data_IF_887502238927
#
_entry.id   IF_887502238927
#
_cell.length_a   1.000
_cell.length_b   1.000
_cell.length_c   1.000
_cell.angle_alpha   90.00
_cell.angle_beta   90.00
_cell.angle_gamma   90.00
#
_symmetry.space_group_name_H-M   'P 1'
#
loop_
_entity.id
_entity.type
_entity.pdbx_description
1 polymer ?
#
# COMPACT_ATOMS: atom_id res chain seq x y z
N UNK A 1 64.13 76.52 -7.69
CA UNK A 1 62.63 77.18 -7.41
C UNK A 1 61.63 76.43 -8.21
N UNK A 2 61.48 75.22 -7.57
CA UNK A 2 60.50 74.11 -8.50
C UNK A 2 59.29 74.33 -7.17
N UNK A 3 57.86 73.86 -7.70
CA UNK A 3 56.50 73.77 -6.76
C UNK A 3 55.42 73.36 -7.79
N UNK A 4 54.05 72.95 -7.60
CA UNK A 4 52.91 73.06 -8.38
C UNK A 4 52.85 72.53 -9.60
N UNK A 5 52.11 71.50 -10.14
CA UNK A 5 51.50 70.59 -8.99
C UNK A 5 50.44 69.99 -9.76
N UNK A 6 49.71 68.75 -10.28
CA UNK A 6 48.48 68.47 -10.33
C UNK A 6 48.30 66.98 -10.68
N UNK A 7 47.94 66.36 -9.47
CA UNK A 7 47.80 64.91 -9.20
C UNK A 7 46.60 64.47 -9.80
N UNK A 8 46.48 63.17 -10.85
CA UNK A 8 45.44 62.61 -11.35
C UNK A 8 44.87 61.79 -10.21
N UNK A 9 43.54 61.67 -10.04
CA UNK A 9 42.31 60.67 -9.37
C UNK A 9 42.31 59.38 -9.88
N UNK A 10 42.79 58.68 -9.17
CA UNK A 10 42.57 57.07 -9.49
C UNK A 10 40.77 56.67 -9.67
N UNK A 11 40.19 56.44 -10.81
CA UNK A 11 38.46 56.32 -10.74
C UNK A 11 38.25 54.78 -9.74
N UNK A 12 37.76 54.83 -9.01
CA UNK A 12 36.84 53.73 -8.13
C UNK A 12 35.59 53.52 -8.78
N UNK A 13 35.63 52.13 -9.78
CA UNK A 13 34.10 52.34 -10.00
C UNK A 13 34.20 50.63 -10.85
N UNK A 14 34.93 49.11 -10.47
CA UNK A 14 34.96 48.26 -11.25
C UNK A 14 34.74 47.06 -10.49
N UNK A 15 35.21 47.40 -9.00
CA UNK A 15 35.07 46.11 -8.31
C UNK A 15 34.24 45.63 -7.51
N UNK A 16 33.31 46.71 -7.46
CA UNK A 16 32.24 46.53 -6.62
C UNK A 16 30.69 45.14 -7.27
N UNK A 17 30.56 45.99 -8.90
CA UNK A 17 30.08 45.45 -10.08
C UNK A 17 29.98 44.28 -10.04
N UNK A 18 31.28 43.53 -9.93
CA UNK A 18 31.59 42.18 -10.33
C UNK A 18 31.26 41.74 -8.96
N UNK A 19 31.49 41.64 -7.76
CA UNK A 19 31.00 40.81 -6.33
C UNK A 19 29.27 41.04 -6.44
N UNK A 20 28.99 41.83 -6.57
CA UNK A 20 27.08 41.78 -6.89
C UNK A 20 26.88 40.69 -7.71
N UNK A 21 27.11 40.73 -8.95
CA UNK A 21 27.14 39.67 -9.79
C UNK A 21 27.03 38.88 -9.29
N UNK A 22 28.18 38.38 -8.85
CA UNK A 22 28.41 37.02 -8.16
C UNK A 22 27.77 36.26 -6.91
N UNK A 23 27.58 37.28 -6.51
CA UNK A 23 26.60 36.92 -4.95
C UNK A 23 24.97 36.39 -5.62
N UNK A 24 24.64 37.52 -6.12
CA UNK A 24 23.39 37.36 -7.32
C UNK A 24 22.71 36.10 -7.79
N UNK A 25 24.28 35.87 -8.54
CA UNK A 25 24.15 34.12 -9.21
C UNK A 25 24.36 33.19 -8.39
N UNK A 26 24.95 33.28 -7.52
CA UNK A 26 24.82 32.07 -6.25
C UNK A 26 23.61 32.03 -5.72
N UNK A 27 22.99 33.18 -5.22
CA UNK A 27 22.10 32.53 -4.24
C UNK A 27 20.75 32.45 -5.76
N UNK A 28 20.50 33.13 -6.60
CA UNK A 28 19.61 32.80 -7.96
C UNK A 28 19.78 31.33 -8.02
N UNK A 29 21.17 30.66 -8.02
CA UNK A 29 21.28 28.75 -8.56
C UNK A 29 21.25 28.00 -7.54
N UNK A 30 21.54 28.94 -5.98
CA UNK A 30 20.99 27.80 -4.65
C UNK A 30 19.41 28.39 -4.74
N UNK A 31 18.95 29.04 -5.10
CA UNK A 31 17.19 28.79 -4.96
C UNK A 31 16.61 27.97 -5.88
N UNK A 32 17.50 27.53 -7.14
CA UNK A 32 17.14 26.70 -8.05
C UNK A 32 16.91 25.51 -7.87
N UNK A 33 17.97 25.29 -7.22
CA UNK A 33 18.47 23.78 -6.53
C UNK A 33 17.66 23.53 -5.47
N UNK A 34 17.34 24.10 -4.58
CA UNK A 34 16.51 24.48 -3.08
C UNK A 34 14.97 23.84 -4.24
N UNK A 35 14.37 24.70 -5.08
CA UNK A 35 13.30 24.22 -5.61
C UNK A 35 12.92 23.03 -6.33
N UNK A 36 14.20 22.55 -7.36
CA UNK A 36 14.06 21.22 -8.15
C UNK A 36 14.50 20.32 -6.33
N UNK A 37 15.15 20.45 -5.85
CA UNK A 37 15.12 19.29 -4.58
C UNK A 37 13.71 19.10 -4.16
N UNK A 38 13.35 20.45 -3.54
CA UNK A 38 12.27 20.03 -2.86
C UNK A 38 10.97 19.55 -4.08
N UNK A 39 11.06 19.63 -4.89
CA UNK A 39 10.12 18.95 -6.50
C UNK A 39 10.28 17.54 -6.40
N UNK A 40 11.53 17.27 -6.48
CA UNK A 40 12.09 15.69 -6.57
C UNK A 40 11.79 15.09 -5.24
N UNK A 41 11.53 15.89 -4.31
CA UNK A 41 11.54 15.11 -2.60
C UNK A 41 10.14 15.36 -2.56
N UNK A 42 9.38 16.08 -3.35
CA UNK A 42 7.78 15.20 -3.28
C UNK A 42 7.49 14.58 -4.25
N UNK A 43 8.18 14.50 -5.71
CA UNK A 43 7.30 13.46 -6.23
C UNK A 43 8.34 12.48 -5.89
N UNK A 44 9.36 11.82 -4.69
CA UNK A 44 9.74 11.01 -4.45
C UNK A 44 8.32 10.48 -3.70
N UNK A 45 8.09 11.18 -2.51
CA UNK A 45 7.33 10.87 -1.26
C UNK A 45 6.11 10.78 -2.03
N UNK A 46 5.25 11.31 -3.00
CA UNK A 46 4.39 11.09 -3.51
C UNK A 46 3.87 9.31 -4.30
N UNK A 47 5.52 9.12 -4.92
CA UNK A 47 5.95 7.72 -5.48
C UNK A 47 6.45 6.88 -4.48
N UNK A 48 6.54 7.04 -3.50
CA UNK A 48 7.56 5.86 -2.42
C UNK A 48 6.17 4.80 -2.05
N UNK A 49 5.87 4.12 -2.80
CA UNK A 49 5.53 2.69 -2.87
C UNK A 49 4.89 2.78 -1.17
N UNK A 50 3.02 2.92 -0.87
CA UNK A 50 2.50 2.44 0.04
C UNK A 50 3.19 1.46 0.04
N UNK A 51 3.61 0.33 1.34
CA UNK A 51 4.11 -0.68 1.63
C UNK A 51 2.62 -1.75 1.56
N UNK A 52 2.90 -2.77 0.49
CA UNK A 52 1.94 -3.28 0.02
C UNK A 52 0.85 -3.97 1.11
N UNK A 53 -0.30 -3.85 0.71
CA UNK A 53 -0.79 -4.18 2.04
C UNK A 53 -0.90 -5.49 2.15
N UNK A 54 -0.36 -6.52 3.33
CA UNK A 54 -0.01 -8.22 2.61
C UNK A 54 -1.44 -9.06 3.44
N UNK A 55 -1.66 -9.72 2.25
CA UNK A 55 -2.86 -10.91 2.75
C UNK A 55 -2.26 -12.18 2.84
N UNK A 56 -3.02 -13.19 3.88
CA UNK A 56 -2.25 -14.14 3.71
C UNK A 56 -2.98 -15.29 2.92
N UNK A 57 -2.36 -16.78 2.89
CA UNK A 57 -3.38 -18.01 2.33
C UNK A 57 -2.65 -18.50 3.20
N UNK A 58 -3.51 -19.66 3.67
CA UNK A 58 -3.17 -20.94 4.32
C UNK A 58 -4.23 -22.28 3.75
N UNK A 59 -3.67 -23.37 3.46
CA UNK A 59 -4.56 -24.66 3.13
C UNK A 59 -4.13 -25.49 4.43
N UNK A 60 -5.47 -25.82 4.57
CA UNK A 60 -5.69 -27.08 5.85
C UNK A 60 -6.59 -27.94 5.23
N UNK A 61 -5.80 -28.68 5.05
CA UNK A 61 -6.35 -30.31 3.94
C UNK A 61 -7.13 -29.30 2.89
N UNK A 62 -7.92 -29.82 3.02
CA UNK A 62 -8.66 -29.46 1.35
C UNK A 62 -9.19 -28.09 1.51
N UNK A 63 -9.75 -27.08 2.77
CA UNK A 63 -10.12 -25.86 3.20
C UNK A 63 -8.90 -24.72 2.26
N UNK A 64 -8.59 -23.96 1.32
CA UNK A 64 -8.16 -22.36 1.55
C UNK A 64 -8.71 -21.71 2.28
N UNK A 65 -8.02 -21.26 2.64
CA UNK A 65 -8.44 -20.07 3.61
C UNK A 65 -7.48 -18.44 3.71
N UNK A 66 -8.22 -17.39 3.23
CA UNK A 66 -7.18 -16.69 3.12
C UNK A 66 -7.82 -15.32 4.45
N UNK A 67 -6.61 -14.40 4.85
CA UNK A 67 -6.71 -13.20 6.03
C UNK A 67 -6.43 -12.23 5.01
N UNK A 68 -7.46 -11.58 5.31
CA UNK A 68 -7.10 -10.04 4.84
C UNK A 68 -7.47 -9.20 5.69
N UNK A 69 -6.32 -7.66 5.86
CA UNK A 69 -6.29 -6.85 6.73
C UNK A 69 -7.83 -6.56 6.95
N UNK A 70 -8.17 -6.15 7.83
CA UNK A 70 -9.86 -5.58 8.31
C UNK A 70 -9.86 -4.53 9.40
N UNK A 71 -10.07 -3.29 9.20
CA UNK A 71 -10.27 -2.23 10.36
C UNK A 71 -11.73 -2.48 11.50
N UNK A 72 -11.30 -2.78 12.81
CA UNK A 72 -12.58 -3.06 13.35
C UNK A 72 -14.08 -2.55 13.09
N UNK A 73 -14.25 -1.38 12.23
CA UNK A 73 -15.26 -0.78 12.15
C UNK A 73 -16.25 -1.61 10.56
N UNK A 74 -14.85 -1.99 9.89
CA UNK A 74 -15.56 -2.20 8.28
C UNK A 74 -15.54 -4.15 8.67
N UNK A 75 -15.99 -4.41 7.22
CA UNK A 75 -16.62 -5.97 7.19
C UNK A 75 -16.20 -6.03 5.78
N UNK A 76 -15.55 -7.34 5.45
CA UNK A 76 -15.94 -8.05 4.10
C UNK A 76 -16.95 -8.07 3.57
N UNK A 77 -17.39 -7.76 2.40
CA UNK A 77 -18.52 -6.91 1.94
C UNK A 77 -18.48 -8.08 0.44
N UNK A 78 -17.14 -8.66 -0.50
CA UNK A 78 -17.37 -9.36 -1.43
C UNK A 78 -16.07 -9.68 -1.78
N UNK A 79 -15.97 -11.18 -2.21
CA UNK A 79 -14.44 -11.99 -2.17
C UNK A 79 -14.63 -12.82 -3.80
N UNK A 80 -13.62 -12.37 -4.46
CA UNK A 80 -13.60 -12.88 -5.90
C UNK A 80 -11.97 -13.82 -6.03
N UNK A 81 -12.35 -14.97 -6.82
CA UNK A 81 -11.54 -15.73 -6.87
C UNK A 81 -10.97 -16.17 -8.51
N UNK A 82 -10.09 -15.74 -8.96
CA UNK A 82 -9.48 -15.55 -10.20
C UNK A 82 -8.52 -17.16 -10.32
N UNK A 83 -8.34 -17.93 -11.32
CA UNK A 83 -6.84 -18.63 -11.69
C UNK A 83 -5.76 -16.97 -12.13
N UNK A 84 -4.64 -17.19 -11.42
CA UNK A 84 -3.60 -16.42 -11.61
C UNK A 84 -2.96 -16.04 -12.82
N UNK A 85 -3.32 -17.33 -13.62
CA UNK A 85 -2.24 -17.41 -14.81
C UNK A 85 -3.20 -16.91 -15.91
N UNK A 86 -4.51 -17.24 -15.95
CA UNK A 86 -5.44 -16.59 -16.96
C UNK A 86 -6.28 -15.73 -17.03
N UNK A 87 -6.50 -15.35 -15.46
CA UNK A 87 -7.48 -14.24 -14.78
C UNK A 87 -9.31 -14.93 -14.95
N UNK A 88 -9.45 -15.86 -15.31
CA UNK A 88 -10.57 -16.78 -15.74
C UNK A 88 -10.98 -16.82 -14.20
N UNK A 89 -12.26 -16.09 -13.66
CA UNK A 89 -12.96 -15.90 -12.30
C UNK A 89 -13.64 -17.93 -12.59
N UNK A 90 -12.93 -18.10 -11.00
CA UNK A 90 -12.96 -19.48 -10.37
C UNK A 90 -14.17 -19.28 -9.39
N UNK A 91 -14.75 -18.10 -8.88
CA UNK A 91 -15.84 -18.50 -7.67
C UNK A 91 -15.85 -16.72 -7.36
N UNK A 92 -16.94 -16.49 -6.88
CA UNK A 92 -17.34 -15.31 -6.43
C UNK A 92 -18.34 -15.77 -4.79
N UNK A 93 -18.41 -14.86 -3.78
CA UNK A 93 -18.82 -15.06 -2.69
C UNK A 93 -19.32 -13.33 -2.00
N UNK A 94 -20.62 -13.47 -1.53
CA UNK A 94 -20.85 -12.05 -0.90
C UNK A 94 -21.94 -12.32 0.14
N UNK A 95 -20.95 -11.29 0.90
CA UNK A 95 -21.61 -11.03 2.51
C UNK A 95 -21.69 -12.10 3.45
N UNK A 96 -20.74 -12.27 3.94
CA UNK A 96 -20.32 -13.46 4.98
C UNK A 96 -21.14 -13.27 6.13
N UNK A 97 -21.63 -14.86 6.51
CA UNK A 97 -22.51 -15.11 7.57
C UNK A 97 -22.16 -14.94 8.87
N UNK A 98 -20.33 -15.28 8.93
CA UNK A 98 -19.82 -15.82 9.92
C UNK A 98 -19.17 -14.52 10.50
N UNK A 99 -18.80 -14.40 11.70
CA UNK A 99 -17.98 -13.37 12.44
C UNK A 99 -16.60 -13.40 11.70
N UNK A 100 -15.98 -14.23 11.52
CA UNK A 100 -14.36 -14.44 11.05
C UNK A 100 -14.41 -14.36 9.73
N UNK A 101 -15.64 -14.27 8.65
CA UNK A 101 -15.45 -14.00 7.41
C UNK A 101 -15.73 -12.59 7.47
N UNK A 102 -16.93 -12.11 8.08
CA UNK A 102 -16.65 -10.68 8.42
C UNK A 102 -15.51 -9.96 8.28
N UNK A 103 -14.73 -10.06 9.84
CA UNK A 103 -13.04 -9.73 10.04
C UNK A 103 -11.96 -10.21 9.14
N UNK A 104 -12.73 -11.04 7.58
CA UNK A 104 -11.07 -10.87 6.50
C UNK A 104 -11.17 -12.70 6.81
N UNK A 105 -11.39 -13.39 7.85
CA UNK A 105 -10.82 -14.50 7.89
C UNK A 105 -11.87 -15.66 6.55
N UNK A 106 -11.88 -15.76 5.65
CA UNK A 106 -12.63 -15.99 4.73
C UNK A 106 -12.30 -17.60 4.21
N UNK A 107 -12.67 -18.55 4.42
CA UNK A 107 -12.66 -19.83 3.25
C UNK A 107 -13.21 -19.88 2.08
N UNK A 108 -12.23 -19.91 1.00
CA UNK A 108 -12.85 -20.10 -0.25
C UNK A 108 -13.77 -21.44 -0.55
N UNK A 109 -14.67 -21.46 -1.09
CA UNK A 109 -15.18 -21.85 -1.75
C UNK A 109 -16.07 -22.92 -0.77
N UNK A 110 -16.77 -21.89 0.30
CA UNK A 110 -17.53 -22.14 1.43
C UNK A 110 -18.54 -21.95 1.54
N UNK A 111 -19.76 -22.44 0.45
CA UNK A 111 -20.27 -21.37 -0.28
C UNK A 111 -21.83 -21.15 1.21
N UNK A 112 -22.14 -21.96 2.03
CA UNK A 112 -22.78 -22.20 2.78
C UNK A 112 -22.52 -20.67 4.34
N UNK A 113 -21.51 -20.53 4.32
CA UNK A 113 -20.82 -19.27 4.87
C UNK A 113 -21.05 -18.03 4.26
N UNK A 114 -21.54 -17.80 3.26
CA UNK A 114 -21.79 -16.33 2.21
C UNK A 114 -23.57 -16.40 1.83
N UNK A 115 -24.10 -14.85 1.98
CA UNK A 115 -25.39 -14.91 1.57
C UNK A 115 -26.09 -14.96 0.02
N UNK A 116 -25.04 -14.76 -0.72
CA UNK A 116 -24.53 -15.07 -2.01
C UNK A 116 -23.61 -15.64 -2.50
N UNK A 117 -23.91 -16.58 -3.07
CA UNK A 117 -22.23 -17.18 -3.73
C UNK A 117 -22.06 -17.93 -5.37
N UNK A 118 -21.40 -17.63 -6.39
CA UNK A 118 -21.57 -17.58 -7.63
C UNK A 118 -19.97 -18.33 -8.40
N UNK A 119 -20.15 -18.68 -9.33
CA UNK A 119 -19.15 -20.20 -9.99
C UNK A 119 -18.83 -20.82 -8.76
N UNK A 120 -17.79 -21.57 -9.56
CA UNK A 120 -18.20 -23.24 -8.91
C UNK A 120 -17.77 -24.03 -8.21
N UNK A 121 -16.98 -25.22 -7.79
CA UNK A 121 -17.08 -26.18 -7.29
C UNK A 121 -15.53 -25.77 -7.32
N UNK A 122 -14.53 -25.90 -5.99
CA UNK A 122 -13.00 -25.47 -5.99
C UNK A 122 -12.33 -26.50 -7.01
N UNK A 123 -11.80 -26.02 -7.48
CA UNK A 123 -10.86 -26.98 -8.47
C UNK A 123 -9.90 -27.74 -8.02
N UNK A 124 -9.75 -29.04 -8.73
CA UNK A 124 -9.00 -30.15 -8.36
C UNK A 124 -8.23 -31.15 -9.21
N UNK A 125 -6.75 -30.56 -9.55
CA UNK A 125 -6.02 -29.44 -8.40
C UNK A 125 -6.41 -28.30 -8.98
N UNK A 126 -5.78 -27.46 -7.89
CA UNK A 126 -6.21 -26.26 -7.41
C UNK A 126 -4.99 -25.46 -8.71
N UNK A 127 -5.30 -24.27 -9.46
CA UNK A 127 -3.98 -24.18 -10.12
C UNK A 127 -2.92 -23.50 -9.51
N UNK A 128 -1.74 -23.18 -10.77
CA UNK A 128 -0.38 -22.93 -10.15
C UNK A 128 -0.68 -21.63 -9.03
N UNK A 129 -1.28 -20.76 -9.08
CA UNK A 129 -1.84 -19.46 -8.81
C UNK A 129 -2.96 -19.26 -8.69
N UNK A 130 -3.23 -18.28 -7.57
CA UNK A 130 -4.90 -18.04 -7.43
C UNK A 130 -4.48 -16.53 -7.05
N UNK A 131 -5.05 -15.57 -7.75
CA UNK A 131 -5.14 -13.63 -7.52
C UNK A 131 -6.94 -13.58 -6.45
N UNK A 132 -6.65 -13.39 -5.57
CA UNK A 132 -7.86 -13.04 -4.74
C UNK A 132 -8.20 -11.59 -4.37
N UNK A 133 -9.19 -11.10 -4.73
CA UNK A 133 -10.23 -9.74 -4.34
C UNK A 133 -11.30 -9.96 -3.61
N UNK A 134 -10.75 -8.57 -2.65
CA UNK A 134 -11.71 -9.00 -1.23
C UNK A 134 -12.10 -7.20 -1.75
N UNK A 135 -13.35 -6.77 -1.56
CA UNK A 135 -13.95 -5.82 -1.51
C UNK A 135 -14.90 -5.42 -0.22
N UNK A 136 -14.59 -4.00 0.59
CA UNK A 136 -15.32 -4.07 1.82
C UNK A 136 -16.50 -3.76 1.63
N UNK A 137 -17.71 -3.96 2.32
CA UNK A 137 -18.85 -4.02 2.67
C UNK A 137 -19.47 -2.79 2.60
N UNK A 138 -20.52 -1.74 1.64
CA UNK A 138 -20.71 -0.37 1.30
C UNK A 138 -19.20 0.23 0.86
N UNK A 139 -18.23 0.28 0.53
CA UNK A 139 -17.44 0.39 -0.20
C UNK A 139 -16.68 -0.22 -1.60
N UNK A 140 -16.11 0.55 -2.28
CA UNK A 140 -15.64 0.29 -3.87
C UNK A 140 -14.23 0.12 -3.88
N UNK A 141 -14.13 0.22 -1.94
CA UNK A 141 -12.57 -0.03 -2.03
C UNK A 141 -12.13 -1.70 -1.71
N UNK A 142 -11.07 -2.21 -1.56
CA UNK A 142 -10.76 -3.42 -1.54
C UNK A 142 -9.25 -3.70 -1.30
N UNK A 143 -9.11 -5.14 -1.18
CA UNK A 143 -7.74 -5.42 -0.73
C UNK A 143 -7.32 -6.95 -2.01
N UNK A 144 -6.25 -7.87 -1.94
CA UNK A 144 -6.28 -8.60 -2.53
C UNK A 144 -4.50 -9.01 -2.64
N UNK A 145 -4.11 -10.40 -3.60
CA UNK A 145 -3.48 -11.03 -2.96
C UNK A 145 -3.26 -11.94 -4.43
N UNK A 146 -1.84 -12.35 -4.62
CA UNK A 146 -1.64 -13.31 -5.63
C UNK A 146 -0.77 -14.65 -5.24
N UNK A 147 -1.02 -15.93 -4.85
CA UNK A 147 -1.02 -16.33 -4.55
C UNK A 147 0.11 -17.94 -5.37
N UNK A 148 1.22 -18.11 -4.93
CA UNK A 148 1.91 -19.20 -5.40
C UNK A 148 1.57 -20.28 -4.68
N UNK A 149 0.64 -20.90 -5.18
CA UNK A 149 0.28 -22.47 -4.41
C UNK A 149 1.45 -23.46 -4.20
N UNK A 150 2.61 -23.74 -4.70
CA UNK A 150 3.54 -24.85 -4.66
C UNK A 150 4.07 -23.78 -3.41
N UNK A 151 4.08 -22.94 -3.54
CA UNK A 151 4.67 -22.20 -2.10
C UNK A 151 3.93 -22.12 -0.85
N UNK A 152 2.22 -22.01 -1.22
CA UNK A 152 1.66 -21.75 0.15
C UNK A 152 1.45 -23.24 0.67
N UNK A 153 1.40 -24.51 -0.15
CA UNK A 153 1.24 -25.55 0.02
C UNK A 153 2.56 -26.37 1.05
N UNK A 154 3.59 -25.75 0.16
CA UNK A 154 5.41 -25.81 0.98
C UNK A 154 5.11 -25.46 2.03
N UNK A 155 4.90 -23.91 2.43
CA UNK A 155 5.25 -23.69 3.66
C UNK A 155 5.18 -24.19 5.16
N UNK A 156 4.26 -25.40 5.44
CA UNK A 156 4.16 -26.42 6.88
C UNK A 156 3.61 -24.96 7.74
N UNK A 157 2.51 -24.55 7.65
CA UNK A 157 2.35 -23.25 8.93
C UNK A 157 1.72 -24.13 9.96
N UNK A 158 2.21 -23.61 11.12
CA UNK A 158 1.30 -23.62 12.11
C UNK A 158 0.21 -22.98 12.25
N UNK A 159 -0.86 -23.39 12.92
CA UNK A 159 -2.14 -22.84 13.29
C UNK A 159 -2.25 -22.02 13.76
N UNK A 160 -2.99 -20.84 12.93
CA UNK A 160 -2.69 -19.47 13.04
C UNK A 160 -2.55 -18.68 12.16
N UNK A 161 -1.31 -19.30 11.64
CA UNK A 161 -0.25 -18.10 10.27
C UNK A 161 -0.56 -18.59 8.91
N UNK A 162 -1.07 -17.48 8.01
CA UNK A 162 -0.84 -17.43 7.04
C UNK A 162 0.38 -17.27 5.98
N UNK A 163 0.57 -17.75 4.94
CA UNK A 163 1.63 -17.24 3.86
C UNK A 163 1.17 -16.15 3.10
N UNK A 164 2.54 -15.03 3.49
CA UNK A 164 2.47 -13.81 2.71
C UNK A 164 3.71 -13.89 1.98
N UNK A 165 3.93 -12.61 1.24
CA UNK A 165 5.11 -12.79 0.04
C UNK A 165 6.33 -12.79 0.83
N UNK A 166 6.01 -12.07 2.45
CA UNK A 166 7.21 -12.04 3.14
C UNK A 166 7.35 -13.23 4.24
N UNK A 167 6.68 -14.02 3.85
CA UNK A 167 6.77 -15.84 4.91
C UNK A 167 5.14 -15.36 5.80
N UNK A 168 5.31 -16.75 6.89
CA UNK A 168 4.59 -16.33 7.46
C UNK A 168 4.33 -15.71 8.10
N UNK A 169 2.79 -14.99 8.43
CA UNK A 169 2.65 -14.42 9.50
C UNK A 169 0.90 -15.04 10.05
N UNK A 170 0.60 -14.15 11.45
CA UNK A 170 -0.43 -14.34 12.13
C UNK A 170 -1.40 -13.25 11.66
N UNK A 171 -2.83 -14.01 11.82
CA UNK A 171 -3.92 -13.00 11.88
C UNK A 171 -3.97 -11.68 12.23
N UNK A 172 -3.20 -11.80 13.49
CA UNK A 172 -3.37 -10.36 14.18
C UNK A 172 -2.20 -9.25 13.40
N UNK A 173 -1.30 -10.14 13.54
CA UNK A 173 0.04 -9.71 12.68
C UNK A 173 -0.41 -8.98 11.13
N UNK A 174 -1.55 -9.42 10.57
CA UNK A 174 -1.84 -8.96 9.52
C UNK A 174 -3.11 -7.45 9.70
N UNK A 175 -3.97 -7.73 10.72
CA UNK A 175 -4.58 -6.88 10.69
C UNK A 175 -4.43 -5.70 11.05
N UNK A 176 -2.98 -5.54 11.52
CA UNK A 176 -2.16 -4.23 12.39
C UNK A 176 -1.31 -3.73 11.27
N UNK A 177 -1.19 -4.29 10.08
CA UNK A 177 -0.73 -3.85 9.46
C UNK A 177 -1.57 -1.89 8.27
N UNK A 178 -3.00 -2.11 9.34
CA UNK A 178 -3.77 -1.09 8.85
C UNK A 178 -3.90 -0.13 10.57
N UNK A 179 -3.54 1.18 10.03
CA UNK A 179 -3.83 2.58 11.16
C UNK A 179 -5.22 2.63 11.28
N UNK A 180 -6.28 1.83 11.99
CA UNK A 180 -7.23 2.26 11.57
C UNK A 180 -7.38 3.38 12.61
N UNK A 181 -8.24 4.51 12.25
CA UNK A 181 -9.28 4.62 13.34
C UNK A 181 -9.68 4.68 14.23
N UNK A 182 -9.23 4.49 15.41
CA UNK A 182 -10.33 4.26 16.46
C UNK A 182 -11.64 5.41 16.31
N UNK A 183 -12.28 5.41 15.64
CA UNK A 183 -13.78 6.29 15.39
C UNK A 183 -14.05 6.01 17.20
N UNK A 184 -14.43 7.66 17.33
CA UNK A 184 -14.50 7.95 18.87
C UNK A 184 -16.40 7.68 18.85
N UNK A 185 -17.03 7.29 19.67
CA UNK A 185 -18.23 6.90 20.33
C UNK A 185 -18.98 8.43 19.93
N UNK A 186 -19.76 8.63 19.09
CA UNK A 186 -20.38 9.49 19.11
C UNK A 186 -21.36 10.00 19.75
N UNK A 187 -21.06 10.90 20.92
CA UNK A 187 -21.65 11.38 21.85
C UNK A 187 -23.19 11.46 22.01
N UNK A 188 -24.25 10.41 22.46
CA UNK A 188 -24.86 10.50 22.00
C UNK A 188 -25.73 12.12 22.86
N UNK A 189 -26.58 12.86 21.67
CA UNK A 189 -27.28 13.78 22.08
C UNK A 189 -28.04 13.59 23.84
N UNK A 190 -28.14 14.78 24.96
CA UNK A 190 -29.02 14.68 25.63
C UNK A 190 -30.52 14.48 25.98
#
# INVERSE_FOLDING_TARGET
MDESGFRRRPGRGSVGRRLVLVVVGVLAGAGVAGAVGLWIYGVYTMSAPSQSVRVGMRVDGSRVVVKVPVCPADAVGEVEVFDGESEKSLWRARDPKTSDGRRGKVTLWADDEFHVSEAGRQPSPLPRALDVLVTFAGSEDGTGGYFDMRRVLAAKLPDGQYWTDDGPMTGEAIDAQWKCGASAPSPSAP
#
